data_IF_165826400769
#
_entry.id   IF_165826400769
#
_cell.length_a   1.000
_cell.length_b   1.000
_cell.length_c   1.000
_cell.angle_alpha   90.00
_cell.angle_beta   90.00
_cell.angle_gamma   90.00
#
_symmetry.space_group_name_H-M   'P 1'
#
loop_
_entity.id
_entity.type
_entity.pdbx_description
1 polymer ?
#
# COMPACT_ATOMS: atom_id res chain seq x y z
N UNK A 1 -29.55 1.26 12.96
CA UNK A 1 -29.89 -0.13 12.55
C UNK A 1 -29.63 -1.50 13.28
N UNK A 2 -28.64 -1.26 14.47
CA UNK A 2 -29.04 -2.90 15.35
C UNK A 2 -30.38 -2.43 15.90
N UNK A 3 -30.95 -1.64 16.88
CA UNK A 3 -31.95 -1.12 17.24
C UNK A 3 -33.59 -1.76 16.10
N UNK A 4 -33.36 -1.51 15.06
CA UNK A 4 -34.18 -1.81 13.94
C UNK A 4 -34.23 -3.60 13.30
N UNK A 5 -32.93 -3.97 13.59
CA UNK A 5 -32.82 -5.74 13.45
C UNK A 5 -33.32 -6.54 14.67
N UNK A 6 -33.06 -5.95 15.84
CA UNK A 6 -33.57 -6.25 17.06
C UNK A 6 -35.04 -6.47 16.74
N UNK A 7 -35.49 -5.40 16.68
CA UNK A 7 -37.13 -5.06 16.38
C UNK A 7 -38.07 -5.86 14.99
N UNK A 8 -37.23 -6.41 14.48
CA UNK A 8 -37.60 -7.17 13.11
C UNK A 8 -37.61 -8.53 13.94
N UNK A 9 -36.05 -8.98 14.90
CA UNK A 9 -36.04 -10.06 14.86
C UNK A 9 -37.45 -10.77 15.95
N UNK A 10 -37.64 -9.61 17.11
CA UNK A 10 -38.96 -9.99 18.03
C UNK A 10 -39.94 -9.93 17.31
N UNK A 11 -40.42 -9.31 16.24
CA UNK A 11 -41.45 -9.01 15.65
C UNK A 11 -41.63 -10.41 14.93
N UNK A 12 -40.37 -11.23 14.88
CA UNK A 12 -40.87 -12.18 13.78
C UNK A 12 -40.84 -13.61 14.83
N UNK A 13 -41.15 -13.60 16.37
CA UNK A 13 -40.77 -14.42 17.36
C UNK A 13 -39.42 -14.84 16.66
N UNK A 14 -38.02 -14.21 16.89
CA UNK A 14 -36.94 -15.22 16.92
C UNK A 14 -36.43 -14.25 18.38
N UNK A 15 -36.10 -15.03 19.30
CA UNK A 15 -35.83 -14.64 20.55
C UNK A 15 -34.52 -15.34 20.97
N UNK A 16 -34.19 -15.93 20.16
CA UNK A 16 -32.79 -16.86 20.80
C UNK A 16 -31.43 -15.92 20.35
N UNK A 17 -31.50 -14.64 20.73
CA UNK A 17 -29.91 -13.89 19.98
C UNK A 17 -30.01 -12.64 21.12
N UNK A 18 -28.34 -12.77 21.23
CA UNK A 18 -28.19 -11.51 22.47
C UNK A 18 -27.59 -10.85 21.44
N UNK A 19 -27.66 -9.07 21.42
CA UNK A 19 -27.52 -8.18 20.54
C UNK A 19 -26.48 -7.38 21.62
N UNK A 20 -25.70 -7.24 20.97
CA UNK A 20 -24.40 -6.23 21.30
C UNK A 20 -24.19 -5.45 20.40
N UNK A 21 -23.61 -4.33 20.83
CA UNK A 21 -23.05 -2.42 20.07
C UNK A 21 -21.35 -3.11 19.66
N UNK A 22 -20.76 -3.43 19.17
CA UNK A 22 -19.33 -3.29 19.17
C UNK A 22 -18.83 -2.80 17.63
N UNK A 23 -17.49 -2.76 18.15
CA UNK A 23 -16.43 -2.28 16.83
C UNK A 23 -16.32 -3.64 16.37
N UNK A 24 -16.44 -4.02 15.11
CA UNK A 24 -15.86 -5.00 14.34
C UNK A 24 -14.46 -5.42 14.47
N UNK A 25 -13.95 -4.05 14.78
CA UNK A 25 -12.15 -4.35 14.97
C UNK A 25 -11.54 -4.41 16.18
N UNK A 26 -13.03 -4.34 17.03
CA UNK A 26 -12.40 -4.47 18.56
C UNK A 26 -13.96 -5.06 19.06
N UNK A 27 -13.36 -6.68 19.47
CA UNK A 27 -14.82 -7.32 19.46
C UNK A 27 -14.48 -7.38 21.37
N UNK A 28 -15.64 -6.96 21.87
CA UNK A 28 -15.62 -7.47 23.82
C UNK A 28 -16.13 -8.56 23.90
N UNK A 29 -15.26 -9.81 23.08
CA UNK A 29 -15.63 -11.38 23.12
C UNK A 29 -14.05 -11.34 23.89
N UNK A 30 -14.03 -12.73 24.60
CA UNK A 30 -12.67 -13.29 25.05
C UNK A 30 -12.39 -14.38 23.30
N UNK A 31 -10.67 -14.59 23.54
CA UNK A 31 -10.15 -15.30 22.62
C UNK A 31 -10.82 -16.88 22.80
N UNK A 32 -11.36 -16.75 21.38
CA UNK A 32 -11.87 -18.38 21.04
C UNK A 32 -13.57 -18.81 21.90
N UNK A 33 -13.99 -17.87 22.22
CA UNK A 33 -15.22 -17.89 21.93
C UNK A 33 -16.48 -18.64 21.46
N UNK A 34 -16.29 -18.48 19.90
CA UNK A 34 -17.42 -18.53 19.24
C UNK A 34 -17.03 -20.14 18.08
N UNK A 35 -17.57 -20.53 17.70
CA UNK A 35 -17.52 -21.64 16.63
C UNK A 35 -17.87 -21.30 15.16
N UNK A 36 -18.81 -20.35 15.40
CA UNK A 36 -18.87 -19.63 13.87
C UNK A 36 -18.97 -17.85 14.28
N UNK A 37 -18.42 -17.36 13.06
CA UNK A 37 -18.27 -15.98 13.12
C UNK A 37 -18.95 -15.31 11.31
N UNK A 38 -20.29 -15.03 11.35
CA UNK A 38 -20.45 -14.47 9.72
C UNK A 38 -21.13 -13.13 9.77
N UNK A 39 -20.32 -12.84 8.92
CA UNK A 39 -20.96 -11.22 7.99
C UNK A 39 -21.47 -11.32 6.92
N UNK A 40 -22.58 -10.35 6.79
CA UNK A 40 -22.92 -10.66 5.52
C UNK A 40 -23.30 -8.85 5.12
N UNK A 41 -22.60 -8.37 3.96
CA UNK A 41 -22.44 -7.22 3.23
C UNK A 41 -22.22 -6.04 4.02
N UNK A 42 -21.30 -6.64 5.32
CA UNK A 42 -20.61 -5.55 5.89
C UNK A 42 -19.40 -5.36 6.28
N UNK A 43 -18.26 -6.10 5.37
CA UNK A 43 -17.30 -5.97 5.76
C UNK A 43 -16.41 -5.39 4.96
N UNK A 44 -16.62 -4.74 3.65
CA UNK A 44 -16.72 -3.55 2.90
C UNK A 44 -16.36 -2.19 3.72
N UNK A 45 -17.14 -1.91 4.62
CA UNK A 45 -17.54 -0.61 4.53
C UNK A 45 -16.84 -0.51 6.40
N UNK A 46 -15.75 -1.48 7.01
CA UNK A 46 -15.33 -1.88 8.20
C UNK A 46 -13.70 -0.09 7.37
N UNK A 47 -13.43 0.46 8.11
CA UNK A 47 -12.21 1.41 7.96
C UNK A 47 -11.04 0.35 7.82
N UNK A 48 -10.72 -0.74 8.97
CA UNK A 48 -9.67 -1.06 8.71
C UNK A 48 -10.18 -2.99 8.66
N UNK A 49 -9.85 -3.13 7.76
CA UNK A 49 -10.43 -5.02 7.35
C UNK A 49 -9.64 -6.01 7.48
N UNK A 50 -8.19 -5.82 7.90
CA UNK A 50 -7.01 -6.25 8.20
C UNK A 50 -7.82 -6.48 9.69
N UNK A 51 -7.48 -5.70 10.63
CA UNK A 51 -8.12 -5.42 12.03
C UNK A 51 -9.06 -6.46 12.23
N UNK A 52 -10.37 -5.91 11.58
CA UNK A 52 -11.82 -6.85 11.82
C UNK A 52 -11.56 -8.40 11.49
N UNK A 53 -10.90 -8.97 10.32
CA UNK A 53 -10.55 -10.06 10.11
C UNK A 53 -9.86 -10.93 10.96
N UNK A 54 -8.61 -10.09 12.05
CA UNK A 54 -7.81 -10.51 12.65
C UNK A 54 -8.60 -10.89 14.04
N UNK A 55 -9.46 -9.45 14.66
CA UNK A 55 -10.53 -9.59 15.89
C UNK A 55 -11.63 -10.99 15.30
N UNK A 56 -12.33 -11.19 14.62
CA UNK A 56 -13.02 -12.29 13.64
C UNK A 56 -12.42 -13.45 14.25
N UNK A 57 -11.03 -13.85 14.15
CA UNK A 57 -10.39 -15.25 14.36
C UNK A 57 -10.35 -15.26 15.75
N UNK A 58 -9.62 -14.36 16.25
CA UNK A 58 -9.18 -14.26 17.92
C UNK A 58 -10.25 -14.38 18.35
N UNK A 59 -11.58 -14.52 18.19
CA UNK A 59 -12.61 -14.98 19.00
C UNK A 59 -13.29 -15.76 18.35
N UNK A 60 -12.56 -16.49 17.51
CA UNK A 60 -13.01 -18.08 16.82
C UNK A 60 -12.31 -18.96 17.75
N UNK A 61 -12.76 -20.32 17.79
CA UNK A 61 -12.13 -21.42 18.71
C UNK A 61 -10.70 -21.67 17.30
N UNK A 62 -10.24 -22.63 17.35
CA UNK A 62 -9.02 -23.73 16.99
C UNK A 62 -9.83 -23.78 15.44
N UNK A 63 -11.18 -24.49 15.40
CA UNK A 63 -11.63 -25.28 14.59
C UNK A 63 -13.11 -24.15 13.86
N UNK A 64 -13.06 -23.00 14.33
CA UNK A 64 -14.01 -22.52 14.14
C UNK A 64 -14.13 -21.97 12.50
N UNK A 65 -15.53 -21.09 12.18
CA UNK A 65 -15.57 -21.23 11.06
C UNK A 65 -15.70 -19.44 10.59
N UNK A 66 -15.38 -18.90 9.73
CA UNK A 66 -15.64 -17.33 9.25
C UNK A 66 -16.03 -17.78 8.46
N UNK A 67 -17.00 -16.92 7.73
CA UNK A 67 -18.39 -17.09 7.12
C UNK A 67 -18.77 -15.51 6.20
N UNK A 68 -17.94 -15.41 5.30
CA UNK A 68 -18.45 -14.07 4.55
C UNK A 68 -18.83 -13.61 3.52
N UNK A 69 -20.01 -12.80 3.26
CA UNK A 69 -20.91 -12.96 1.92
C UNK A 69 -20.79 -11.67 2.01
N UNK A 70 -20.20 -11.08 0.73
CA UNK A 70 -19.91 -9.76 0.17
C UNK A 70 -19.77 -9.50 -1.28
N UNK A 71 -20.07 -8.20 -1.91
CA UNK A 71 -19.98 -8.10 -3.49
C UNK A 71 -18.16 -8.13 -3.34
N UNK A 72 -17.83 -8.48 -4.55
CA UNK A 72 -16.74 -8.68 -4.76
C UNK A 72 -16.81 -7.76 -6.83
N UNK A 73 -15.29 -6.97 -7.01
CA UNK A 73 -15.60 -6.76 -8.48
C UNK A 73 -15.12 -8.00 -9.18
N UNK A 74 -15.73 -7.78 -10.41
CA UNK A 74 -15.76 -8.86 -11.48
C UNK A 74 -14.79 -8.55 -12.22
N UNK A 75 -13.63 -9.52 -12.14
CA UNK A 75 -12.58 -9.83 -13.50
C UNK A 75 -13.25 -10.46 -14.88
N UNK A 76 -13.95 -10.25 -15.65
CA UNK A 76 -14.05 -11.25 -16.64
C UNK A 76 -12.71 -11.15 -17.57
N UNK A 77 -12.41 -12.41 -18.08
CA UNK A 77 -11.27 -12.00 -18.81
C UNK A 77 -11.54 -11.27 -20.19
N UNK A 78 -12.85 -10.95 -20.71
CA UNK A 78 -13.59 -9.60 -22.05
C UNK A 78 -13.19 -8.89 -21.39
N UNK A 79 -12.54 -7.69 -21.50
CA UNK A 79 -12.71 -6.25 -21.16
C UNK A 79 -13.71 -5.19 -22.10
N UNK A 80 -14.40 -5.95 -23.11
CA UNK A 80 -15.54 -4.72 -23.28
C UNK A 80 -16.85 -5.16 -22.48
N UNK A 81 -16.92 -6.35 -21.85
CA UNK A 81 -17.79 -6.66 -20.79
C UNK A 81 -17.85 -5.74 -19.32
N UNK A 82 -16.61 -5.97 -19.42
CA UNK A 82 -15.90 -4.90 -17.91
C UNK A 82 -16.44 -3.65 -18.53
N UNK A 83 -15.69 -3.21 -19.22
CA UNK A 83 -16.14 -1.52 -19.53
C UNK A 83 -17.64 -1.22 -19.33
N UNK A 84 -18.87 -2.12 -20.10
CA UNK A 84 -19.69 -2.03 -20.31
C UNK A 84 -20.66 -1.89 -18.80
N UNK A 85 -20.20 -3.02 -18.12
CA UNK A 85 -20.78 -2.93 -16.85
C UNK A 85 -20.30 -2.04 -15.78
N UNK A 86 -19.18 -1.58 -16.40
CA UNK A 86 -18.60 0.12 -15.22
C UNK A 86 -19.53 1.38 -15.98
N UNK A 87 -19.50 1.18 -17.20
CA UNK A 87 -20.55 2.62 -17.89
C UNK A 87 -21.62 2.35 -16.93
N UNK A 88 -22.13 1.40 -17.17
CA UNK A 88 -23.63 1.29 -16.85
C UNK A 88 -23.54 1.42 -15.08
N UNK A 89 -22.96 0.84 -13.98
CA UNK A 89 -22.80 1.13 -13.06
C UNK A 89 -22.37 2.54 -12.15
N UNK A 90 -21.42 3.41 -13.22
CA UNK A 90 -20.70 4.81 -12.98
C UNK A 90 -22.46 5.77 -13.06
N UNK A 91 -22.61 5.35 -14.46
CA UNK A 91 -23.87 6.49 -15.01
C UNK A 91 -25.67 5.89 -14.73
N UNK A 92 -25.92 4.89 -14.61
CA UNK A 92 -27.28 4.46 -14.47
C UNK A 92 -27.56 4.18 -13.17
N UNK A 93 -26.63 3.05 -12.01
CA UNK A 93 -27.00 3.01 -11.09
C UNK A 93 -27.22 3.98 -10.25
N UNK A 94 -26.46 5.87 -9.91
CA UNK A 94 -26.51 6.51 -8.82
C UNK A 94 -27.87 7.16 -9.68
N UNK A 95 -27.94 7.59 -10.74
CA UNK A 95 -29.36 8.14 -11.98
C UNK A 95 -30.58 7.45 -11.39
N UNK A 96 -30.56 6.15 -11.25
CA UNK A 96 -31.71 5.42 -11.05
C UNK A 96 -31.87 5.97 -9.21
N UNK A 97 -30.67 5.58 -8.62
CA UNK A 97 -30.96 5.47 -7.28
C UNK A 97 -31.24 7.30 -6.75
N UNK A 98 -30.69 8.07 -7.42
CA UNK A 98 -31.02 9.72 -7.30
C UNK A 98 -32.93 9.85 -7.67
N UNK A 99 -33.28 9.02 -8.68
CA UNK A 99 -34.82 9.67 -8.68
C UNK A 99 -36.16 9.06 -8.09
N UNK A 100 -35.48 7.81 -7.97
CA UNK A 100 -36.51 6.43 -6.62
C UNK A 100 -36.27 7.00 -5.30
N UNK A 101 -35.14 6.93 -4.90
CA UNK A 101 -34.96 7.17 -3.40
C UNK A 101 -34.39 8.16 -2.86
N UNK A 102 -33.99 9.48 -3.85
CA UNK A 102 -33.36 10.49 -3.38
C UNK A 102 -32.33 11.01 -2.86
N UNK A 103 -31.78 9.77 -2.59
CA UNK A 103 -30.55 9.65 -2.00
C UNK A 103 -29.03 9.11 -2.59
N UNK A 104 -28.83 9.96 -3.29
CA UNK A 104 -27.91 9.84 -4.86
C UNK A 104 -26.20 9.08 -4.33
N UNK A 105 -26.39 9.92 -2.65
CA UNK A 105 -24.90 9.64 -2.20
C UNK A 105 -24.72 7.89 -1.58
N UNK A 106 -25.87 7.45 -1.39
CA UNK A 106 -25.95 6.23 -0.49
C UNK A 106 -25.21 5.56 -1.74
N UNK A 107 -25.84 5.53 -3.16
CA UNK A 107 -25.80 4.83 -4.25
C UNK A 107 -24.47 4.65 -5.02
N UNK A 108 -24.12 6.16 -4.64
CA UNK A 108 -22.37 6.19 -4.84
C UNK A 108 -21.92 5.44 -4.52
N UNK A 109 -21.55 6.09 -2.83
CA UNK A 109 -20.54 4.97 -2.41
C UNK A 109 -21.00 3.59 -2.29
N UNK A 110 -22.10 3.27 -2.24
CA UNK A 110 -22.40 1.90 -2.79
C UNK A 110 -21.34 1.26 -4.12
N UNK A 111 -21.36 1.97 -5.05
CA UNK A 111 -20.85 1.21 -6.55
C UNK A 111 -19.39 1.30 -5.99
N UNK A 112 -18.75 2.76 -5.47
CA UNK A 112 -17.62 3.07 -5.00
C UNK A 112 -17.29 1.75 -4.01
N UNK A 113 -18.02 1.95 -2.79
CA UNK A 113 -17.32 0.61 -1.98
C UNK A 113 -16.85 -1.17 -2.56
N UNK A 114 -18.03 -1.30 -3.31
CA UNK A 114 -17.99 -2.47 -4.58
C UNK A 114 -16.06 -2.85 -4.80
N UNK A 115 -16.20 -1.59 -6.14
CA UNK A 115 -14.75 -1.40 -6.63
C UNK A 115 -13.84 -1.75 -6.06
N UNK A 116 -13.21 -0.15 -4.66
CA UNK A 116 -12.62 -0.56 -3.74
C UNK A 116 -12.29 -1.95 -2.65
N UNK A 117 -13.46 -2.58 -2.67
CA UNK A 117 -13.19 -4.37 -2.12
C UNK A 117 -12.16 -4.92 -3.22
N UNK A 118 -11.33 -5.92 -2.85
CA UNK A 118 -10.53 -6.53 -2.93
C UNK A 118 -11.22 -7.80 -3.90
N UNK A 119 -10.48 -8.52 -5.05
CA UNK A 119 -10.97 -9.75 -5.68
C UNK A 119 -11.53 -11.00 -4.79
N UNK A 120 -11.86 -11.98 -5.27
CA UNK A 120 -12.07 -13.05 -4.58
C UNK A 120 -10.70 -13.98 -4.29
N UNK A 121 -9.74 -13.59 -5.03
CA UNK A 121 -8.74 -14.54 -5.02
C UNK A 121 -7.94 -13.55 -3.65
N UNK A 122 -7.66 -12.47 -4.06
CA UNK A 122 -7.19 -11.24 -2.79
C UNK A 122 -7.87 -11.17 -1.46
N UNK A 123 -9.14 -11.30 -1.35
CA UNK A 123 -9.94 -11.72 -0.14
C UNK A 123 -9.97 -12.69 0.49
N UNK A 124 -9.43 -13.85 -0.34
CA UNK A 124 -9.08 -15.00 0.16
C UNK A 124 -7.17 -15.59 0.81
N UNK A 125 -6.92 -14.57 0.01
CA UNK A 125 -5.32 -14.34 1.04
C UNK A 125 -5.43 -13.55 2.11
N UNK A 126 -5.98 -12.57 2.05
CA UNK A 126 -6.23 -11.53 2.94
C UNK A 126 -6.97 -12.66 4.21
N UNK A 127 -7.45 -13.49 4.30
CA UNK A 127 -8.14 -14.49 5.19
C UNK A 127 -7.49 -15.36 5.59
N UNK A 128 -6.55 -15.80 4.97
CA UNK A 128 -5.79 -16.83 5.01
C UNK A 128 -4.10 -16.56 5.66
N UNK A 129 -3.71 -15.23 4.84
CA UNK A 129 -2.13 -15.09 5.46
C UNK A 129 -1.73 -14.20 6.32
N UNK A 130 -2.95 -13.26 6.75
CA UNK A 130 -2.48 -12.15 7.81
C UNK A 130 -1.78 -11.12 7.83
N UNK A 131 -0.36 -12.02 8.18
CA UNK A 131 0.90 -10.87 8.09
C UNK A 131 1.73 -10.91 6.91
N UNK A 132 1.53 -11.85 5.99
CA UNK A 132 1.71 -11.79 4.55
C UNK A 132 1.22 -11.53 3.31
N UNK A 133 0.07 -11.00 3.70
CA UNK A 133 -0.56 -11.08 2.61
C UNK A 133 -0.29 -9.54 1.68
N UNK A 134 -0.23 -8.68 2.20
CA UNK A 134 1.04 -7.43 1.20
C UNK A 134 2.25 -7.95 0.17
N UNK A 135 2.77 -8.60 1.06
CA UNK A 135 4.08 -9.99 0.99
C UNK A 135 3.89 -10.50 -0.61
N UNK A 136 3.15 -11.41 -0.18
CA UNK A 136 2.48 -12.50 -1.18
C UNK A 136 2.04 -11.63 -2.59
N UNK A 137 1.13 -10.68 -2.34
CA UNK A 137 1.17 -9.53 -3.19
C UNK A 137 1.90 -9.04 -3.89
N UNK A 138 3.25 -8.53 -3.54
CA UNK A 138 4.05 -7.73 -3.55
C UNK A 138 4.98 -8.89 -4.84
N UNK A 139 5.14 -9.98 -3.95
CA UNK A 139 5.75 -11.53 -4.56
C UNK A 139 5.05 -11.45 -5.99
N UNK A 140 3.69 -11.51 -6.53
CA UNK A 140 3.26 -11.62 -7.18
C UNK A 140 3.33 -10.79 -8.24
N UNK A 141 3.06 -9.24 -8.22
CA UNK A 141 3.82 -8.08 -8.68
C UNK A 141 4.69 -8.76 -9.65
N UNK A 142 6.29 -8.87 -9.01
CA UNK A 142 7.07 -9.56 -9.61
C UNK A 142 7.02 -10.60 -10.57
N UNK A 143 6.31 -11.43 -10.45
CA UNK A 143 6.12 -12.80 -11.17
C UNK A 143 5.22 -12.13 -12.63
N UNK A 144 4.26 -11.35 -12.00
CA UNK A 144 3.73 -10.67 -13.71
C UNK A 144 4.64 -10.00 -14.14
N UNK A 145 4.99 -9.13 -13.68
CA UNK A 145 6.30 -7.71 -14.27
C UNK A 145 7.36 -8.73 -15.55
N UNK A 146 7.99 -9.76 -15.05
CA UNK A 146 8.49 -10.50 -16.49
C UNK A 146 9.73 -9.48 -16.19
N UNK A 147 10.54 -9.51 -17.46
CA UNK A 147 11.83 -8.68 -17.87
C UNK A 147 11.40 -7.36 -18.26
N UNK A 148 10.14 -7.22 -18.76
CA UNK A 148 9.50 -5.55 -19.76
C UNK A 148 8.47 -5.13 -18.65
N UNK A 149 7.57 -5.86 -17.67
CA UNK A 149 6.88 -5.53 -17.80
C UNK A 149 5.54 -5.63 -18.29
N UNK A 150 3.84 -5.32 -17.43
CA UNK A 150 2.71 -5.21 -18.15
C UNK A 150 2.31 -4.46 -19.02
N UNK A 151 3.19 -2.95 -18.94
CA UNK A 151 3.01 -1.77 -19.62
C UNK A 151 2.32 -0.99 -18.82
N UNK A 152 2.51 0.86 -18.86
CA UNK A 152 2.51 1.78 -17.46
C UNK A 152 0.84 1.62 -17.63
N UNK A 153 0.58 1.75 -16.48
CA UNK A 153 -1.19 2.01 -15.93
C UNK A 153 -1.73 0.52 -15.99
N UNK A 154 -1.14 -0.66 -16.68
CA UNK A 154 -1.37 -1.64 -16.98
C UNK A 154 -1.73 -2.95 -15.91
N UNK A 155 -1.11 -2.39 -14.53
CA UNK A 155 -0.41 -2.88 -13.36
C UNK A 155 -1.82 -3.09 -12.50
N UNK A 156 -2.18 -4.96 -11.78
CA UNK A 156 -3.14 -5.13 -11.31
C UNK A 156 -3.29 -5.46 -9.78
N UNK A 157 -1.82 -5.38 -9.19
CA UNK A 157 -1.55 -5.28 -7.95
C UNK A 157 -2.04 -4.34 -7.15
N UNK A 158 -2.05 -2.75 -7.90
CA UNK A 158 -1.88 -1.50 -7.12
C UNK A 158 -3.17 -1.29 -6.58
N UNK A 159 -4.42 -2.12 -6.91
CA UNK A 159 -5.49 -1.71 -7.05
C UNK A 159 -5.94 -3.09 -5.55
N UNK A 160 -4.94 -3.65 -5.13
CA UNK A 160 -5.25 -4.50 -4.29
C UNK A 160 -4.41 -4.57 -3.27
N UNK A 161 -3.13 -4.15 -3.32
CA UNK A 161 -1.80 -3.38 -2.61
C UNK A 161 -2.34 -2.63 -1.56
N UNK A 162 -2.48 -1.97 -0.15
CA UNK A 162 -2.61 -1.26 0.22
C UNK A 162 -1.03 -0.36 0.26
N UNK A 163 -1.38 0.91 0.61
CA UNK A 163 0.08 1.31 0.71
C UNK A 163 1.40 1.53 -0.65
N UNK A 164 0.71 0.65 -2.06
CA UNK A 164 1.23 0.39 -3.12
C UNK A 164 2.13 1.72 -3.63
N UNK A 165 2.09 2.93 -3.04
CA UNK A 165 2.47 4.55 -3.82
C UNK A 165 3.79 4.33 -2.57
N UNK A 166 3.84 4.04 -1.65
CA UNK A 166 4.83 4.56 -0.47
C UNK A 166 6.11 2.83 -0.09
N UNK A 167 5.16 1.84 0.16
CA UNK A 167 6.16 0.95 0.90
C UNK A 167 6.65 0.09 -0.14
N UNK A 168 5.93 -0.20 -1.26
CA UNK A 168 5.81 -1.20 -2.50
C UNK A 168 5.84 -0.73 -3.61
N UNK A 169 5.78 0.71 -3.68
CA UNK A 169 6.30 1.47 -4.48
C UNK A 169 6.84 0.44 -5.55
N UNK A 170 8.35 -0.27 -5.49
CA UNK A 170 9.00 -1.20 -6.15
C UNK A 170 8.55 -1.81 -6.51
N UNK A 171 7.96 -2.75 -5.87
CA UNK A 171 6.65 -4.03 -6.74
C UNK A 171 5.28 -3.25 -7.43
N UNK A 172 4.97 -2.59 -8.24
CA UNK A 172 4.39 -1.68 -8.68
C UNK A 172 4.97 -1.56 -9.63
N UNK A 173 6.45 -1.18 -9.38
CA UNK A 173 7.19 -0.62 -10.84
C UNK A 173 7.95 -2.23 -11.33
N UNK A 174 7.98 -2.86 -10.50
CA UNK A 174 8.68 -4.36 -10.99
C UNK A 174 7.09 -4.69 -11.65
N UNK A 175 5.55 -4.63 -11.50
CA UNK A 175 4.94 -5.36 -12.50
C UNK A 175 4.91 -4.50 -13.81
N UNK A 176 4.21 -3.08 -13.42
CA UNK A 176 4.20 -2.24 -14.49
C UNK A 176 5.47 -1.86 -15.88
N UNK A 177 7.06 -2.06 -15.01
CA UNK A 177 7.85 -2.28 -15.57
C UNK A 177 8.77 -3.23 -16.23
N UNK A 178 8.54 -3.93 -15.28
CA UNK A 178 9.47 -5.56 -15.50
C UNK A 178 11.00 -5.54 -14.79
N UNK A 179 11.51 -6.20 -14.62
CA UNK A 179 12.69 -6.56 -14.19
C UNK A 179 14.00 -5.67 -14.45
N UNK A 180 13.43 -5.67 -15.33
CA UNK A 180 15.26 -4.42 -16.09
C UNK A 180 14.89 -3.29 -15.52
N UNK A 181 13.81 -2.54 -15.78
CA UNK A 181 13.48 -0.90 -14.94
C UNK A 181 13.96 -1.78 -13.38
N UNK A 182 13.62 -2.36 -12.53
CA UNK A 182 13.76 -2.54 -11.03
C UNK A 182 15.26 -2.73 -10.75
N UNK A 183 16.41 -3.23 -11.59
CA UNK A 183 17.72 -3.41 -11.58
C UNK A 183 18.29 -2.10 -11.86
N UNK A 184 17.41 -1.75 -13.41
CA UNK A 184 18.14 0.06 -13.33
C UNK A 184 18.09 0.70 -12.27
N UNK A 185 16.97 0.95 -11.50
CA UNK A 185 16.32 1.57 -10.66
C UNK A 185 17.51 1.26 -8.92
N UNK A 186 17.83 0.15 -9.15
CA UNK A 186 18.66 -0.23 -7.73
C UNK A 186 20.22 0.03 -8.12
N UNK A 187 20.52 -0.22 -9.21
CA UNK A 187 21.86 0.39 -9.94
C UNK A 187 22.07 2.06 -9.40
N UNK A 188 20.84 2.57 -10.32
CA UNK A 188 21.15 4.14 -10.11
C UNK A 188 21.32 4.37 -8.32
N UNK A 189 20.24 3.88 -7.87
CA UNK A 189 20.37 4.23 -5.73
C UNK A 189 21.73 4.20 -5.75
N UNK A 190 22.80 2.49 -5.83
CA UNK A 190 23.48 2.36 -5.57
C UNK A 190 24.29 3.30 -5.89
N UNK A 191 24.79 3.83 -7.29
CA UNK A 191 25.40 4.63 -7.72
C UNK A 191 25.36 6.11 -6.58
N UNK A 192 24.13 6.43 -6.68
CA UNK A 192 24.03 7.78 -5.66
C UNK A 192 24.47 7.79 -4.21
N UNK A 193 24.20 6.30 -3.77
CA UNK A 193 24.97 6.07 -2.58
C UNK A 193 26.04 5.82 -2.59
N UNK A 194 27.45 5.32 -2.83
CA UNK A 194 28.30 5.67 -3.37
C UNK A 194 28.99 6.72 -3.40
N UNK A 195 28.33 6.99 -4.01
CA UNK A 195 28.61 8.78 -4.51
C UNK A 195 28.53 9.90 -2.83
N UNK A 196 27.28 9.39 -2.72
CA UNK A 196 27.32 10.39 -1.16
C UNK A 196 28.30 9.76 -0.13
N UNK A 197 28.60 8.77 -0.04
CA UNK A 197 29.76 8.15 0.71
C UNK A 197 31.24 8.74 0.42
N UNK A 198 31.31 8.88 -1.16
CA UNK A 198 32.26 9.15 -1.83
C UNK A 198 32.84 10.77 -0.73
N UNK A 199 31.70 11.53 -1.48
CA UNK A 199 31.55 12.90 -0.96
C UNK A 199 31.71 13.06 0.58
N UNK A 200 31.79 12.00 1.32
CA UNK A 200 32.12 12.42 3.16
C UNK A 200 33.04 12.03 3.05
N UNK A 201 33.84 10.81 2.86
CA UNK A 201 34.69 10.10 2.63
C UNK A 201 36.08 12.02 1.85
N UNK A 202 36.16 12.24 1.19
CA UNK A 202 37.03 13.12 1.26
C UNK A 202 36.79 14.66 1.92
N UNK A 203 36.29 14.98 2.79
CA UNK A 203 36.01 15.58 3.63
C UNK A 203 36.33 16.19 4.82
N UNK A 204 37.18 17.50 4.98
CA UNK A 204 38.06 17.41 6.09
C UNK A 204 37.55 17.67 7.27
N UNK A 205 36.90 18.92 7.06
CA UNK A 205 36.17 19.78 7.92
C UNK A 205 35.09 18.88 9.00
N UNK A 206 35.19 18.41 9.68
CA UNK A 206 34.04 17.91 10.97
C UNK A 206 32.74 18.09 10.42
N UNK A 207 32.42 19.04 10.47
CA UNK A 207 31.26 20.16 10.68
C UNK A 207 30.81 19.81 9.29
N UNK A 208 31.33 19.93 8.56
CA UNK A 208 30.83 19.31 6.70
C UNK A 208 30.60 17.76 6.48
N UNK A 209 31.54 17.06 7.24
CA UNK A 209 31.57 15.51 7.22
C UNK A 209 30.24 15.17 8.00
N UNK A 210 29.96 15.62 8.94
CA UNK A 210 28.33 15.14 9.94
C UNK A 210 27.43 15.89 9.36
N UNK A 211 27.07 16.93 8.26
CA UNK A 211 26.36 17.03 7.70
C UNK A 211 25.86 16.36 6.35
N UNK A 212 26.99 16.03 5.71
CA UNK A 212 26.94 15.18 4.54
C UNK A 212 26.73 13.47 5.39
N UNK A 213 27.40 13.10 6.61
CA UNK A 213 27.55 12.02 6.74
C UNK A 213 25.92 11.36 6.97
N UNK A 214 25.27 12.54 8.30
CA UNK A 214 23.54 12.24 8.47
C UNK A 214 22.44 12.25 7.40
N UNK A 215 23.00 13.27 6.12
CA UNK A 215 22.17 13.20 5.15
C UNK A 215 22.27 11.81 4.10
N UNK A 216 23.36 11.47 4.20
CA UNK A 216 23.72 10.13 3.33
C UNK A 216 23.00 8.85 4.08
N UNK A 217 23.53 8.64 5.43
CA UNK A 217 22.75 7.67 6.34
C UNK A 217 21.03 7.34 6.13
N UNK A 218 20.57 8.80 5.98
CA UNK A 218 19.07 8.60 6.24
C UNK A 218 18.73 8.43 4.80
N UNK A 219 19.71 9.22 3.84
CA UNK A 219 19.17 8.72 2.39
C UNK A 219 18.81 6.77 2.26
N UNK A 220 20.40 6.60 2.40
CA UNK A 220 20.44 4.91 1.99
C UNK A 220 19.59 3.77 3.02
N UNK A 221 19.55 4.46 4.21
CA UNK A 221 18.30 3.78 5.38
C UNK A 221 17.12 3.47 4.42
N UNK A 222 16.74 4.73 4.11
CA UNK A 222 15.12 4.74 3.33
C UNK A 222 15.34 3.79 2.43
N UNK A 223 15.64 3.65 1.82
CA UNK A 223 16.47 2.69 0.31
C UNK A 223 16.32 1.56 0.67
N UNK A 224 17.12 1.39 2.06
CA UNK A 224 17.15 -0.37 2.48
C UNK A 224 15.96 -0.67 2.92
N UNK A 225 15.44 0.30 3.84
CA UNK A 225 14.50 0.21 4.12
C UNK A 225 12.79 -0.61 3.55
N UNK A 226 12.96 0.20 2.72
CA UNK A 226 11.65 -0.17 1.66
C UNK A 226 12.15 -0.96 0.30
N UNK A 227 12.97 -1.46 0.44
CA UNK A 227 13.53 -2.83 -0.58
C UNK A 227 13.57 -4.06 0.62
N UNK A 228 13.91 -3.71 1.87
CA UNK A 228 13.62 -4.81 2.89
C UNK A 228 12.19 -5.08 3.16
N UNK A 229 11.16 -3.96 2.94
CA UNK A 229 9.90 -4.31 3.31
C UNK A 229 9.14 -5.20 1.75
N UNK A 230 9.77 -4.77 0.67
CA UNK A 230 9.39 -5.33 -0.35
C UNK A 230 9.40 -6.86 -0.29
N UNK A 231 10.84 -7.04 -0.03
CA UNK A 231 11.42 -8.64 0.51
C UNK A 231 10.58 -9.29 1.40
N UNK A 232 9.81 -8.92 2.17
CA UNK A 232 9.32 -9.15 3.61
C UNK A 232 10.39 -9.72 4.74
N UNK A 233 11.64 -8.70 4.31
CA UNK A 233 12.48 -9.20 5.66
C UNK A 233 12.46 -8.00 6.90
N UNK A 234 11.29 -7.15 6.54
CA UNK A 234 11.60 -5.39 7.64
C UNK A 234 9.61 -5.23 6.74
N UNK A 235 9.09 -5.16 8.56
CA UNK A 235 7.40 -5.15 8.55
C UNK A 235 7.32 -3.37 7.81
N UNK A 236 5.89 -3.46 7.06
CA UNK A 236 5.95 -2.28 6.61
C UNK A 236 5.85 -1.02 7.66
N UNK A 237 5.98 -0.12 7.58
CA UNK A 237 6.67 1.57 7.98
C UNK A 237 5.70 2.80 7.84
N UNK A 238 5.81 2.61 6.69
CA UNK A 238 5.12 3.72 5.55
C UNK A 238 5.96 4.80 5.76
N UNK A 239 7.02 4.36 5.30
CA UNK A 239 8.72 5.01 4.86
C UNK A 239 8.64 5.08 3.77
N UNK A 240 8.53 6.26 2.85
CA UNK A 240 8.20 6.79 1.15
C UNK A 240 10.15 6.82 0.92
N UNK A 241 10.49 5.52 -0.20
CA UNK A 241 11.24 5.75 -0.71
C UNK A 241 11.91 7.20 -1.28
N UNK A 242 13.01 8.22 -0.96
CA UNK A 242 13.19 9.53 -1.41
C UNK A 242 13.24 9.17 -2.76
N UNK A 243 12.57 10.37 -3.76
CA UNK A 243 12.09 10.77 -5.21
C UNK A 243 11.14 9.81 -6.07
N UNK A 244 11.31 8.84 -5.39
CA UNK A 244 9.85 7.56 -6.31
C UNK A 244 8.78 7.38 -5.97
N UNK A 245 8.21 7.14 -4.35
CA UNK A 245 7.76 7.45 -3.76
C UNK A 245 6.43 8.53 -4.12
N UNK A 246 5.28 7.96 -3.71
CA UNK A 246 4.23 9.27 -3.39
C UNK A 246 4.13 9.41 -1.76
N UNK A 247 4.59 11.21 -2.04
CA UNK A 247 4.65 11.13 -0.58
C UNK A 247 5.03 13.13 -0.79
N UNK A 248 4.00 13.67 -0.87
CA UNK A 248 3.90 15.57 -1.39
C UNK A 248 5.29 16.38 -0.21
N UNK A 249 5.03 16.28 1.00
CA UNK A 249 6.16 16.68 2.39
C UNK A 249 7.57 15.46 2.25
N UNK A 250 7.48 14.32 1.70
CA UNK A 250 9.00 13.80 1.64
C UNK A 250 9.57 13.87 0.74
N UNK A 251 8.82 14.28 -0.49
CA UNK A 251 10.06 14.71 -1.96
C UNK A 251 10.15 16.01 -1.73
N UNK A 252 9.50 17.01 -0.75
CA UNK A 252 10.06 18.33 -0.98
C UNK A 252 11.20 18.29 -0.02
N UNK A 253 11.23 17.75 1.13
CA UNK A 253 12.74 17.09 2.61
C UNK A 253 13.48 16.87 1.47
N UNK A 254 13.49 15.48 0.89
CA UNK A 254 14.71 15.18 0.13
C UNK A 254 14.81 15.91 -1.03
N UNK A 255 14.11 16.64 -1.63
CA UNK A 255 14.74 17.64 -2.50
C UNK A 255 15.41 18.72 -1.80
N UNK A 256 15.24 19.27 -0.67
CA UNK A 256 15.75 19.96 0.19
C UNK A 256 17.43 19.44 0.66
N UNK A 257 16.99 18.16 0.84
CA UNK A 257 18.62 17.78 1.63
C UNK A 257 19.21 17.24 0.17
N UNK A 258 18.98 16.86 -0.44
CA UNK A 258 20.09 16.67 -1.90
C UNK A 258 20.44 18.34 -2.29
N UNK A 259 19.77 19.66 -2.27
CA UNK A 259 20.43 20.29 -2.78
C UNK A 259 21.56 21.00 -1.84
N UNK A 260 21.24 20.94 -0.71
CA UNK A 260 22.23 20.91 0.05
C UNK A 260 23.49 20.12 -0.04
N UNK A 261 23.38 18.91 -0.14
CA UNK A 261 24.06 17.49 -0.91
C UNK A 261 24.91 17.87 -1.89
N UNK A 262 24.28 18.71 -2.56
CA UNK A 262 24.81 19.37 -4.03
C UNK A 262 25.97 20.54 -3.92
N UNK A 263 25.14 21.08 -2.85
CA UNK A 263 26.25 22.89 -2.73
C UNK A 263 27.85 22.04 -2.21
N UNK A 264 27.62 21.08 -1.72
CA UNK A 264 28.87 20.64 -0.90
C UNK A 264 29.73 19.76 -1.87
N UNK A 265 29.39 19.07 -2.73
CA UNK A 265 29.91 18.42 -3.70
C UNK A 265 30.38 19.40 -5.07
N UNK A 266 29.62 20.49 -5.24
CA UNK A 266 30.36 21.19 -5.98
C UNK A 266 31.41 22.42 -5.56
N UNK A 267 31.05 22.70 -4.00
CA UNK A 267 32.60 23.45 -3.19
C UNK A 267 33.79 22.30 -3.14
N UNK A 268 33.75 20.96 -2.73
CA UNK A 268 35.08 20.06 -3.31
C UNK A 268 35.32 19.88 -4.54
N UNK A 269 34.48 20.31 -5.77
CA UNK A 269 35.22 20.08 -7.13
C UNK A 269 35.72 21.33 -7.69
N UNK A 270 35.35 22.65 -7.33
CA UNK A 270 36.23 24.00 -7.50
C UNK A 270 37.39 23.50 -6.68
N UNK A 271 37.41 23.10 -5.67
CA UNK A 271 38.71 22.98 -4.76
C UNK A 271 40.01 22.40 -5.71
N UNK A 272 38.92 21.05 -6.03
CA UNK A 272 40.09 20.06 -6.33
C UNK A 272 40.64 20.79 -8.32
N UNK A 273 39.80 21.59 -8.87
CA UNK A 273 40.14 21.75 -10.18
C UNK A 273 41.04 23.34 -9.54
N UNK A 274 41.01 23.67 -8.70
CA UNK A 274 42.35 24.87 -8.03
C UNK A 274 43.37 24.32 -7.58
N UNK A 275 43.47 22.92 -6.89
CA UNK A 275 44.39 22.61 -6.87
C UNK A 275 45.41 21.60 -7.63
N UNK A 276 44.72 21.10 -8.83
CA UNK A 276 45.12 20.46 -9.93
C UNK A 276 45.72 21.69 -10.83
N UNK A 277 45.59 23.03 -10.81
CA UNK A 277 45.55 24.37 -11.64
C UNK A 277 46.99 24.73 -10.89
N UNK A 278 47.17 24.71 -9.34
CA UNK A 278 48.34 25.46 -9.02
C UNK A 278 49.10 24.20 -8.92
N UNK A 279 49.14 23.03 -9.18
CA UNK A 279 50.15 22.33 -9.05
C UNK A 279 50.74 21.78 -10.75
N UNK A 280 49.99 22.53 -12.10
CA UNK A 280 50.50 22.38 -13.06
C UNK A 280 51.55 24.00 -13.36
N UNK A 281 51.55 24.83 -12.47
CA UNK A 281 52.05 25.78 -12.74
C UNK A 281 53.79 25.94 -12.03
N UNK A 282 54.24 24.79 -11.20
CA UNK A 282 55.26 24.58 -10.46
C UNK A 282 55.97 23.40 -11.51
#
# INVERSE_FOLDING_TARGET
>A
MLSRGRDKAINSNQINFDWVCANAESLPFEDSEFDYCTIAFGIRNVSDRKKALNEAHRVLKPHGKFICLEFAPMHYQNEIFTKLYDLYSFKVIPKIGSIIAKDRSSYEYLVKSIREFPTQADFKMEIKERDNFQVTKSLEAFKRGQLTGVGPGEGSVKTSLPDCHTDFVFSVLAEEFGLITCLATLMLFGIISARLLYVAYRENELFNLLVILGISIQFITQFIINIGVTLSIFPTTGITLPLLSYGGSSLLSSSIALGIMLSFSRNQAIALKFRERVMLVD
#
